data_IF_345557945441
#
_entry.id   IF_345557945441
#
_cell.length_a   1.000
_cell.length_b   1.000
_cell.length_c   1.000
_cell.angle_alpha   90.00
_cell.angle_beta   90.00
_cell.angle_gamma   90.00
#
_symmetry.space_group_name_H-M   'P 1'
#
loop_
_entity.id
_entity.type
_entity.pdbx_description
1 polymer ?
#
# COMPACT_ATOMS: atom_id res chain seq x y z
N UNK A 1 -27.09 14.44 -7.30
CA UNK A 1 -27.53 13.23 -7.30
C UNK A 1 -27.14 11.82 -7.82
N UNK A 2 -26.61 11.94 -5.89
CA UNK A 2 -25.41 10.20 -6.19
C UNK A 2 -26.44 9.05 -6.51
N UNK A 3 -25.86 8.80 -7.81
CA UNK A 3 -26.55 6.95 -7.77
C UNK A 3 -25.61 6.61 -7.10
N UNK A 4 -26.15 6.07 -5.75
CA UNK A 4 -26.11 4.83 -5.05
C UNK A 4 -25.56 3.68 -6.31
N UNK A 5 -24.18 3.34 -5.92
CA UNK A 5 -24.02 2.27 -6.72
C UNK A 5 -24.82 0.88 -6.00
N UNK A 6 -25.36 0.16 -6.51
CA UNK A 6 -26.09 -1.03 -6.39
C UNK A 6 -24.73 -2.20 -6.28
N UNK A 7 -24.54 -2.61 -4.66
CA UNK A 7 -23.63 -3.04 -4.12
C UNK A 7 -23.50 -4.35 -4.66
N UNK A 8 -23.97 -4.69 -6.19
CA UNK A 8 -23.52 -6.49 -6.25
C UNK A 8 -22.64 -6.90 -5.62
N UNK A 9 -22.77 -8.03 -4.98
CA UNK A 9 -22.25 -8.88 -3.81
C UNK A 9 -20.99 -9.31 -5.28
N UNK A 10 -19.71 -8.20 -3.86
CA UNK A 10 -18.02 -8.59 -4.75
C UNK A 10 -17.57 -10.36 -4.83
N UNK A 11 -17.83 -10.41 -6.38
CA UNK A 11 -17.28 -11.75 -6.52
C UNK A 11 -15.21 -12.25 -6.16
N UNK A 12 -15.59 -12.64 -6.04
CA UNK A 12 -13.54 -13.38 -6.27
C UNK A 12 -13.18 -13.22 -7.72
N UNK A 13 -12.08 -13.12 -7.69
CA UNK A 13 -11.70 -12.61 -9.25
C UNK A 13 -10.26 -13.38 -9.00
N UNK A 14 -9.52 -13.97 -10.30
CA UNK A 14 -8.44 -14.56 -10.20
C UNK A 14 -7.49 -13.31 -10.81
N UNK A 15 -6.67 -12.98 -10.71
CA UNK A 15 -5.64 -12.09 -11.11
C UNK A 15 -4.51 -12.75 -10.81
N UNK A 16 -3.65 -12.12 -11.99
CA UNK A 16 -2.45 -13.15 -12.68
C UNK A 16 -0.87 -11.90 -12.10
N UNK A 17 -0.49 -12.50 -11.19
CA UNK A 17 1.35 -11.55 -10.33
C UNK A 17 1.93 -11.05 -12.02
N UNK A 18 1.74 -9.34 -12.42
CA UNK A 18 2.93 -9.33 -13.30
C UNK A 18 4.45 -9.13 -13.01
N UNK A 19 4.37 -9.12 -11.53
CA UNK A 19 5.81 -8.51 -10.96
C UNK A 19 5.66 -8.44 -9.44
N UNK A 20 7.20 -8.58 -9.31
CA UNK A 20 6.96 -8.95 -7.51
C UNK A 20 8.41 -7.80 -7.55
N UNK A 21 7.98 -6.99 -6.69
CA UNK A 21 9.17 -5.45 -6.23
C UNK A 21 9.54 -6.04 -4.73
N UNK A 22 10.74 -6.38 -4.52
CA UNK A 22 11.36 -6.20 -2.86
C UNK A 22 11.52 -4.98 -2.66
N UNK A 23 10.69 -4.63 -1.54
CA UNK A 23 10.45 -3.10 -1.05
C UNK A 23 11.33 -3.07 0.11
N UNK A 24 11.66 -4.13 0.99
CA UNK A 24 12.90 -4.24 2.25
C UNK A 24 13.04 -5.71 2.29
N UNK A 25 14.02 -6.63 2.80
CA UNK A 25 14.16 -7.46 3.36
C UNK A 25 12.93 -8.69 3.52
N UNK A 26 12.34 -7.83 4.27
CA UNK A 26 10.66 -8.89 4.68
C UNK A 26 9.39 -8.10 4.21
N UNK A 27 9.27 -7.69 3.02
CA UNK A 27 8.36 -6.90 2.49
C UNK A 27 8.42 -6.99 1.28
N UNK A 28 7.50 -7.05 0.23
CA UNK A 28 7.13 -7.37 -1.03
C UNK A 28 6.04 -6.64 -1.83
N UNK A 29 6.21 -5.88 -2.67
CA UNK A 29 4.83 -5.72 -3.38
C UNK A 29 4.53 -6.49 -4.65
N UNK A 30 3.19 -7.04 -4.68
CA UNK A 30 2.41 -7.72 -6.11
C UNK A 30 1.87 -6.86 -6.77
N UNK A 31 2.33 -6.92 -8.12
CA UNK A 31 1.53 -6.37 -9.05
C UNK A 31 0.94 -7.38 -9.43
N UNK A 32 -0.28 -6.81 -9.46
CA UNK A 32 -1.58 -8.07 -10.44
C UNK A 32 -2.03 -7.24 -11.28
N UNK A 33 -2.17 -8.21 -12.32
CA UNK A 33 -3.17 -7.93 -13.68
C UNK A 33 -4.49 -8.36 -13.29
N UNK A 34 -5.88 -7.86 -13.05
CA UNK A 34 -6.78 -8.47 -12.65
C UNK A 34 -7.92 -8.17 -13.66
N UNK A 35 -8.26 -8.94 -14.32
CA UNK A 35 -8.80 -9.30 -15.40
C UNK A 35 -10.47 -8.46 -15.13
N UNK A 36 -11.37 -7.33 -15.53
CA UNK A 36 -12.45 -6.45 -15.61
C UNK A 36 -12.22 -6.43 -13.41
N UNK A 37 -11.54 -5.47 -13.61
CA UNK A 37 -11.24 -4.65 -12.10
C UNK A 37 -11.87 -3.47 -12.57
N UNK A 38 -13.27 -3.13 -11.67
CA UNK A 38 -13.91 -2.08 -11.20
C UNK A 38 -13.24 -0.95 -11.13
N UNK A 39 -12.10 -1.05 -10.86
CA UNK A 39 -11.45 0.37 -10.27
C UNK A 39 -11.25 0.35 -8.63
N UNK A 40 -10.82 1.40 -8.20
CA UNK A 40 -10.26 1.56 -6.76
C UNK A 40 -10.66 2.65 -6.76
N UNK A 41 -10.51 3.62 -5.26
CA UNK A 41 -10.25 4.42 -4.62
C UNK A 41 -8.83 4.58 -3.33
N UNK A 42 -8.12 5.42 -3.40
CA UNK A 42 -6.76 5.43 -2.86
C UNK A 42 -6.99 5.48 -1.65
N UNK A 43 -7.05 4.60 -0.75
CA UNK A 43 -7.28 3.84 0.95
C UNK A 43 -8.13 2.63 0.95
N UNK A 44 -8.73 1.81 -0.12
CA UNK A 44 -9.01 0.84 0.07
C UNK A 44 -8.33 -0.44 -0.20
N UNK A 45 -8.56 -1.88 0.33
CA UNK A 45 -8.50 -2.93 0.87
C UNK A 45 -9.17 -3.89 -0.83
N UNK A 46 -7.82 -4.89 -0.71
CA UNK A 46 -8.58 -6.18 -1.27
C UNK A 46 -9.07 -6.84 -0.17
N UNK A 47 -9.49 -8.34 -0.60
CA UNK A 47 -9.37 -9.99 0.20
C UNK A 47 -8.65 -10.84 -0.38
N UNK A 48 -7.88 -11.14 -0.21
CA UNK A 48 -6.53 -12.63 -0.68
C UNK A 48 -7.26 -13.33 -0.01
N UNK A 49 -6.92 -14.37 -1.01
CA UNK A 49 -7.67 -15.82 -0.43
C UNK A 49 -6.17 -17.06 -1.13
N UNK A 50 -6.04 -18.08 -0.05
CA UNK A 50 -5.10 -19.08 -0.80
C UNK A 50 -5.89 -20.20 -0.58
N UNK A 51 -5.87 -20.95 -1.54
CA UNK A 51 -6.41 -22.28 -1.40
C UNK A 51 -5.09 -23.62 -1.42
N UNK A 52 -5.01 -24.37 -0.37
CA UNK A 52 -3.67 -25.24 -0.42
C UNK A 52 -4.90 -26.44 -1.15
N UNK A 53 -3.54 -27.63 -1.62
CA UNK A 53 -4.10 -28.73 -2.04
C UNK A 53 -5.11 -30.04 -1.29
N UNK A 54 -5.19 -29.44 -0.12
CA UNK A 54 -6.18 -30.28 0.83
C UNK A 54 -7.02 -29.63 0.46
N UNK A 55 -7.52 -28.45 0.45
CA UNK A 55 -8.78 -27.46 -0.25
C UNK A 55 -8.90 -26.47 1.66
N UNK A 56 -7.97 -26.68 2.03
CA UNK A 56 -7.82 -25.88 2.91
C UNK A 56 -7.44 -24.07 2.60
N UNK A 57 -8.65 -23.16 3.30
CA UNK A 57 -8.81 -21.56 2.70
C UNK A 57 -8.24 -20.71 3.81
N UNK A 58 -7.17 -20.07 3.45
CA UNK A 58 -7.00 -18.49 4.59
C UNK A 58 -7.23 -17.40 3.60
N UNK A 59 -7.62 -16.45 4.83
CA UNK A 59 -8.13 -15.47 3.93
C UNK A 59 -7.29 -13.96 5.03
N UNK A 60 -6.86 -13.11 4.25
CA UNK A 60 -6.60 -11.64 4.52
C UNK A 60 -7.06 -10.43 4.16
N UNK A 61 -6.93 -9.09 4.37
CA UNK A 61 -6.95 -8.33 3.49
C UNK A 61 -5.69 -7.90 3.71
N UNK A 62 -5.55 -6.60 2.46
CA UNK A 62 -4.49 -6.29 2.41
C UNK A 62 -4.99 -4.66 1.66
N UNK A 63 -4.21 -3.67 1.97
CA UNK A 63 -4.65 -2.50 1.56
C UNK A 63 -3.99 -2.56 0.43
N UNK A 64 -4.62 -1.96 -1.14
CA UNK A 64 -4.13 -1.53 -1.92
C UNK A 64 -3.29 -0.56 -1.90
N UNK A 65 -1.74 -0.90 -2.76
CA UNK A 65 -1.21 -0.02 -2.55
C UNK A 65 -0.69 0.83 -4.03
N UNK A 66 -1.57 0.52 -5.11
CA UNK A 66 -1.65 1.08 -6.22
C UNK A 66 -2.91 2.22 -6.55
N UNK A 67 -2.16 3.43 -6.99
CA UNK A 67 -3.49 4.39 -7.16
C UNK A 67 -4.49 3.86 -8.25
N UNK A 68 -5.86 4.99 -8.20
CA UNK A 68 -6.44 4.45 -9.21
C UNK A 68 -6.02 4.50 -10.33
N UNK A 69 -5.73 5.00 -10.59
CA UNK A 69 -5.18 5.95 -12.26
C UNK A 69 -4.00 4.62 -12.33
N UNK A 70 -3.86 3.69 -11.35
CA UNK A 70 -2.70 2.78 -11.99
C UNK A 70 -3.45 1.00 -13.00
N UNK A 71 -3.05 1.31 -14.04
CA UNK A 71 -3.55 0.04 -15.29
C UNK A 71 -3.52 -1.22 -14.31
N UNK A 72 -2.48 -1.51 -12.91
CA UNK A 72 -2.88 -2.56 -11.92
C UNK A 72 -3.04 -2.85 -10.75
N UNK A 73 -3.77 -3.84 -10.22
CA UNK A 73 -3.76 -3.76 -8.65
C UNK A 73 -2.41 -4.35 -8.12
N UNK A 74 -1.83 -3.37 -7.35
CA UNK A 74 -0.77 -3.46 -6.63
C UNK A 74 -1.17 -3.56 -4.73
N UNK A 75 -0.53 -5.14 -4.28
CA UNK A 75 -0.78 -5.14 -2.69
C UNK A 75 0.56 -5.19 -2.29
N UNK A 76 0.30 -4.83 -0.67
CA UNK A 76 2.44 -5.07 -0.34
C UNK A 76 1.99 -5.84 0.96
N UNK A 77 3.01 -6.37 1.17
CA UNK A 77 2.79 -7.69 1.92
C UNK A 77 4.24 -8.16 3.04
N UNK A 78 4.04 -7.54 4.33
CA UNK A 78 4.87 -7.87 5.13
C UNK A 78 4.89 -9.03 5.58
N UNK A 79 6.44 -10.18 5.53
CA UNK A 79 6.38 -11.45 5.86
C UNK A 79 6.28 -11.41 7.32
N UNK A 80 5.66 -12.36 8.26
CA UNK A 80 5.54 -12.33 9.65
C UNK A 80 6.13 -13.59 9.47
N UNK A 81 7.33 -14.45 10.37
CA UNK A 81 7.86 -15.42 10.25
C UNK A 81 6.60 -16.38 10.45
N UNK A 82 5.88 -16.46 11.81
CA UNK A 82 4.72 -17.33 11.94
C UNK A 82 3.29 -16.97 11.51
N UNK A 83 3.23 -16.00 10.40
CA UNK A 83 2.56 -16.13 9.30
C UNK A 83 1.70 -17.67 8.22
N UNK A 84 0.46 -17.20 8.75
CA UNK A 84 -0.11 -18.12 7.35
C UNK A 84 -0.02 -18.06 6.38
N UNK A 85 0.16 -16.83 5.74
CA UNK A 85 -0.19 -16.43 4.43
C UNK A 85 1.08 -15.77 4.04
N UNK A 86 1.45 -14.49 4.72
CA UNK A 86 2.43 -13.72 4.46
C UNK A 86 3.85 -14.50 3.83
N UNK A 87 3.97 -15.65 4.52
CA UNK A 87 5.57 -16.13 3.82
C UNK A 87 5.37 -16.74 1.85
N UNK A 88 4.48 -17.50 1.94
CA UNK A 88 3.72 -17.70 0.55
C UNK A 88 3.72 -16.72 -0.27
N UNK A 89 3.06 -15.74 0.21
CA UNK A 89 2.67 -14.11 -0.68
C UNK A 89 3.88 -13.38 -1.16
N UNK A 90 4.61 -13.49 -0.60
CA UNK A 90 6.74 -12.85 -0.36
C UNK A 90 6.92 -13.49 -0.88
N UNK A 91 7.73 -15.06 -0.52
CA UNK A 91 8.31 -15.81 -0.67
C UNK A 91 8.30 -16.67 -1.88
N UNK A 92 7.45 -16.82 -2.08
CA UNK A 92 6.82 -18.25 -3.60
C UNK A 92 6.39 -17.91 -3.68
N UNK A 93 5.69 -16.50 -4.27
CA UNK A 93 4.75 -15.95 -5.45
C UNK A 93 5.51 -15.42 -6.80
N UNK A 94 5.69 -15.97 -7.84
CA UNK A 94 6.79 -15.51 -9.21
C UNK A 94 5.55 -14.67 -9.95
N UNK A 95 5.83 -14.22 -11.30
CA UNK A 95 5.57 -13.84 -11.97
C UNK A 95 4.67 -14.58 -12.97
N UNK A 96 3.15 -14.48 -13.10
CA UNK A 96 2.48 -15.38 -13.90
C UNK A 96 2.23 -16.57 -13.25
N UNK A 97 2.36 -16.66 -11.62
CA UNK A 97 1.26 -16.95 -10.76
C UNK A 97 -0.21 -16.10 -10.54
N UNK A 98 -0.91 -17.08 -10.29
CA UNK A 98 -2.28 -16.83 -9.84
C UNK A 98 -2.67 -16.50 -8.21
N UNK A 99 -3.86 -15.30 -8.33
CA UNK A 99 -4.05 -14.98 -6.57
C UNK A 99 -5.17 -14.32 -7.12
N UNK A 100 -6.06 -15.33 -6.06
CA UNK A 100 -7.49 -15.02 -5.81
C UNK A 100 -7.78 -13.89 -4.99
N UNK A 101 -8.65 -12.67 -5.43
CA UNK A 101 -8.57 -11.68 -4.95
C UNK A 101 -10.29 -11.16 -4.90
N UNK A 102 -11.00 -10.29 -3.82
CA UNK A 102 -12.30 -9.70 -3.58
C UNK A 102 -11.93 -8.08 -3.20
N UNK A 103 -12.40 -7.21 -3.95
CA UNK A 103 -12.86 -5.94 -3.49
C UNK A 103 -13.07 -4.97 -4.92
N UNK A 104 -12.82 -3.69 -5.03
CA UNK A 104 -12.34 -3.17 -3.48
C UNK A 104 -13.14 -3.49 -2.73
N UNK A 105 -12.50 -3.21 -0.94
CA UNK A 105 -13.48 -3.21 -0.02
C UNK A 105 -13.18 -2.31 0.38
N UNK A 106 -14.09 -1.15 1.72
CA UNK A 106 -14.00 -0.14 2.51
C UNK A 106 -14.67 1.12 1.74
N UNK A 107 -13.94 2.50 2.29
CA UNK A 107 -14.55 3.37 1.75
C UNK A 107 -14.29 4.49 2.80
N UNK A 108 -14.45 4.39 3.92
CA UNK A 108 -14.01 5.22 5.13
C UNK A 108 -12.99 6.11 5.45
N UNK A 109 -11.76 5.23 4.41
CA UNK A 109 -10.25 5.80 4.82
C UNK A 109 -9.58 6.58 3.76
N UNK A 110 -10.53 7.15 2.75
CA UNK A 110 -10.61 7.07 1.40
C UNK A 110 -10.36 8.48 1.05
N UNK A 111 -8.58 8.70 0.41
CA UNK A 111 -8.71 10.29 -0.08
C UNK A 111 -8.67 10.39 -1.59
N UNK A 112 -9.59 11.76 -2.49
CA UNK A 112 -9.47 11.93 -3.45
C UNK A 112 -9.07 13.30 -3.60
N UNK A 113 -8.88 13.13 -5.17
CA UNK A 113 -7.81 14.42 -5.57
C UNK A 113 -8.54 15.54 -5.71
N UNK A 114 -9.96 15.56 -5.39
CA UNK A 114 -10.99 17.31 -5.44
C UNK A 114 -11.33 17.38 -4.13
N UNK A 115 -10.40 17.04 -3.02
CA UNK A 115 -10.68 17.46 -1.68
C UNK A 115 -9.68 18.74 -1.39
N UNK A 116 -9.44 19.79 -1.31
CA UNK A 116 -8.80 20.70 -0.75
C UNK A 116 -7.77 20.87 0.01
N UNK A 117 -7.87 20.15 0.92
CA UNK A 117 -7.85 20.43 2.44
C UNK A 117 -6.30 19.52 2.58
N UNK A 118 -5.79 20.13 3.26
CA UNK A 118 -4.57 19.65 3.64
C UNK A 118 -4.63 18.27 4.74
N UNK A 119 -3.83 17.59 3.70
CA UNK A 119 -3.24 16.00 4.06
C UNK A 119 -2.41 16.00 5.24
N UNK A 120 -2.74 15.14 6.44
CA UNK A 120 -1.67 14.75 7.31
C UNK A 120 -1.87 13.20 7.15
N UNK A 121 -0.34 12.24 6.74
CA UNK A 121 -0.58 10.74 6.82
C UNK A 121 0.12 10.58 7.96
N UNK A 122 -0.15 9.48 8.97
CA UNK A 122 0.91 9.21 9.43
C UNK A 122 0.73 7.63 9.47
N UNK A 123 1.91 7.08 9.64
CA UNK A 123 1.88 5.62 9.12
C UNK A 123 3.42 5.00 10.00
N UNK A 124 3.10 3.84 10.17
CA UNK A 124 4.03 2.62 10.76
C UNK A 124 4.24 1.52 10.10
N UNK A 125 5.70 0.96 9.67
CA UNK A 125 5.85 -0.11 9.44
C UNK A 125 4.84 -0.42 7.62
N UNK A 126 4.35 -1.71 7.41
CA UNK A 126 2.99 -1.52 6.35
C UNK A 126 2.36 -0.87 6.56
N UNK A 127 1.79 -0.07 7.68
CA UNK A 127 0.74 0.71 7.59
C UNK A 127 1.15 2.12 6.87
N UNK A 128 2.10 1.80 6.11
CA UNK A 128 2.42 3.13 4.91
C UNK A 128 1.58 2.88 3.71
N UNK A 129 1.02 1.09 3.25
CA UNK A 129 0.62 0.97 2.11
C UNK A 129 -0.74 1.77 1.25
N UNK A 130 -1.98 1.97 2.44
CA UNK A 130 -2.80 2.70 2.26
C UNK A 130 -2.47 4.39 1.69
N UNK A 131 -1.41 4.86 2.29
CA UNK A 131 -0.75 6.47 2.34
C UNK A 131 -0.30 6.43 1.11
N UNK A 132 0.44 5.38 0.66
CA UNK A 132 1.43 5.56 -0.48
C UNK A 132 0.32 5.35 -1.49
N UNK A 133 -0.99 4.63 -1.29
CA UNK A 133 -1.84 5.11 -2.57
C UNK A 133 -2.30 6.12 -2.51
N UNK A 134 -2.21 6.74 -1.61
CA UNK A 134 -3.05 8.11 -1.67
C UNK A 134 -1.88 9.54 -2.08
N UNK A 135 -0.85 9.03 -2.03
CA UNK A 135 0.49 9.66 -2.40
C UNK A 135 0.58 9.77 -3.89
N UNK A 136 0.10 8.26 -4.14
CA UNK A 136 0.72 7.86 -5.82
C UNK A 136 -0.58 8.59 -6.46
N UNK A 137 -1.78 8.65 -6.22
CA UNK A 137 -2.93 8.97 -6.60
C UNK A 137 -2.73 10.92 -6.76
N UNK A 138 -2.51 11.21 -5.65
CA UNK A 138 -1.89 12.95 -6.00
C UNK A 138 -1.08 13.27 -6.85
N UNK A 139 0.19 12.29 -7.06
CA UNK A 139 1.03 12.45 -8.26
C UNK A 139 0.35 12.48 -9.36
N UNK A 140 -0.60 11.54 -9.38
CA UNK A 140 -0.51 10.89 -11.05
C UNK A 140 -2.11 12.10 -11.29
N UNK A 141 -2.63 12.56 -10.44
CA UNK A 141 -4.05 13.77 -10.34
C UNK A 141 -3.53 15.05 -10.85
N UNK A 142 -1.75 15.01 -10.48
CA UNK A 142 -1.03 16.74 -10.26
C UNK A 142 -1.83 17.75 -9.65
N UNK A 143 -2.50 16.59 -7.99
CA UNK A 143 -3.07 17.60 -7.15
C UNK A 143 -1.98 18.39 -6.13
N UNK A 144 -2.38 19.92 -5.73
CA UNK A 144 -1.85 20.52 -5.34
C UNK A 144 -2.07 20.44 -3.63
N UNK A 145 -2.66 20.03 -3.13
CA UNK A 145 -3.28 19.77 -1.88
C UNK A 145 -1.94 19.29 -1.01
N UNK A 146 -1.85 20.24 -0.02
CA UNK A 146 -0.40 20.30 1.25
C UNK A 146 -0.36 18.70 1.65
N UNK A 147 0.23 18.02 1.48
CA UNK A 147 0.14 16.58 2.60
C UNK A 147 1.84 17.05 3.52
N UNK A 148 1.45 16.52 4.60
CA UNK A 148 2.58 16.25 5.49
C UNK A 148 2.46 14.76 5.76
N UNK A 149 3.66 14.22 5.51
CA UNK A 149 3.59 12.24 6.36
C UNK A 149 4.79 12.33 6.88
N UNK A 150 3.89 11.80 8.22
CA UNK A 150 4.83 11.20 9.51
C UNK A 150 4.96 9.58 9.42
N UNK A 151 6.29 8.87 9.05
CA UNK A 151 6.26 7.73 8.51
C UNK A 151 7.14 7.34 9.52
N UNK A 152 7.03 5.96 10.48
CA UNK A 152 7.65 5.20 11.37
C UNK A 152 8.19 4.23 10.79
N UNK A 153 9.81 3.91 10.83
CA UNK A 153 10.23 2.27 10.70
C UNK A 153 11.25 2.18 11.65
N UNK A 154 11.76 1.11 12.18
CA UNK A 154 12.54 0.66 13.00
C UNK A 154 14.25 1.23 12.47
N UNK A 155 14.36 0.54 11.37
CA UNK A 155 15.74 1.41 10.84
C UNK A 155 15.34 1.53 9.13
N UNK A 156 16.69 2.08 8.94
CA UNK A 156 16.22 2.63 7.56
C UNK A 156 16.32 1.90 6.20
N UNK A 157 16.55 0.60 6.57
CA UNK A 157 16.35 -0.76 5.88
C UNK A 157 14.86 -0.82 6.08
N UNK A 158 13.89 -0.40 6.86
CA UNK A 158 12.86 -0.94 6.64
C UNK A 158 11.89 0.09 6.21
N UNK A 159 12.50 0.78 5.77
CA UNK A 159 11.48 2.05 5.47
C UNK A 159 10.93 1.79 3.96
N UNK A 160 9.32 1.11 3.86
CA UNK A 160 9.09 0.47 2.52
C UNK A 160 8.97 1.83 1.71
N UNK A 161 9.15 1.73 0.72
CA UNK A 161 8.75 2.67 -0.92
C UNK A 161 9.76 3.93 -0.74
N UNK A 162 11.30 3.52 0.34
CA UNK A 162 12.24 4.88 0.29
C UNK A 162 12.37 5.17 -0.54
N UNK A 163 12.81 4.82 -2.02
CA UNK A 163 13.12 5.56 -3.39
C UNK A 163 11.93 6.37 -3.53
N UNK A 164 11.15 5.81 -3.90
CA UNK A 164 9.83 5.89 -4.43
C UNK A 164 9.71 7.34 -3.58
N UNK A 165 9.71 7.69 -2.25
CA UNK A 165 9.23 8.72 -0.88
C UNK A 165 10.35 9.53 -1.56
N UNK A 166 11.78 9.21 -1.54
CA UNK A 166 12.80 10.42 -1.87
C UNK A 166 12.74 10.66 -3.53
N UNK A 167 12.40 10.40 -4.30
CA UNK A 167 12.19 10.73 -5.79
C UNK A 167 10.44 11.58 -5.79
N UNK A 168 9.35 11.32 -4.75
CA UNK A 168 8.41 12.27 -5.19
C UNK A 168 8.79 13.52 -4.63
N UNK A 169 9.31 13.58 -3.20
CA UNK A 169 9.56 14.55 -2.71
C UNK A 169 10.94 15.59 -3.02
N UNK A 170 11.72 15.26 -4.04
CA UNK A 170 12.68 15.81 -4.87
C UNK A 170 12.19 16.86 -5.83
N UNK A 171 11.29 16.31 -5.84
CA UNK A 171 10.10 17.76 -6.91
C UNK A 171 9.81 18.63 -6.99
N UNK A 172 9.81 19.13 -5.62
CA UNK A 172 9.74 20.81 -4.73
C UNK A 172 8.38 20.73 -4.44
N UNK A 173 7.82 19.37 -4.19
CA UNK A 173 6.20 19.90 -4.43
C UNK A 173 5.48 19.95 -3.11
N UNK A 174 3.87 20.02 -3.10
CA UNK A 174 3.60 20.06 -1.57
C UNK A 174 3.40 18.97 -0.63
N UNK A 175 4.02 17.73 -0.69
CA UNK A 175 4.51 16.91 -0.05
C UNK A 175 5.76 16.86 0.83
N UNK A 176 5.31 16.81 1.99
CA UNK A 176 6.64 16.75 2.96
C UNK A 176 6.99 15.67 4.08
N UNK A 177 7.94 14.33 3.78
CA UNK A 177 8.19 13.46 4.57
C UNK A 177 8.94 13.31 5.36
N UNK A 178 8.57 13.45 7.04
CA UNK A 178 9.33 13.04 7.96
C UNK A 178 9.30 11.70 8.62
N UNK A 179 10.64 10.95 8.22
CA UNK A 179 11.03 10.06 8.56
C UNK A 179 11.48 9.72 10.66
N UNK A 180 11.10 8.99 11.44
CA UNK A 180 11.37 8.63 12.11
C UNK A 180 11.90 6.80 12.20
N UNK A 181 12.83 7.12 12.86
CA UNK A 181 13.77 5.47 12.75
C UNK A 181 13.73 5.16 14.69
N UNK A 182 13.18 4.12 14.96
CA UNK A 182 12.68 3.85 16.74
C UNK A 182 13.74 2.76 17.20
N UNK A 183 14.79 2.18 16.29
CA UNK A 183 15.53 1.29 16.73
C UNK A 183 16.89 1.66 16.03
N UNK A 184 17.27 1.89 14.87
CA UNK A 184 18.90 2.46 14.09
C UNK A 184 18.47 3.14 13.50
N UNK A 185 19.45 3.98 13.43
CA UNK A 185 20.14 5.33 12.42
C UNK A 185 21.12 5.29 11.63
N UNK A 186 21.04 5.18 10.08
CA UNK A 186 22.39 5.74 9.82
C UNK A 186 23.48 6.89 10.02
N UNK A 187 24.43 6.34 9.67
CA UNK A 187 25.60 7.75 10.10
C UNK A 187 25.03 8.81 9.45
N UNK A 188 25.16 10.02 10.19
CA UNK A 188 24.28 11.25 9.65
C UNK A 188 22.87 11.61 9.72
N UNK A 189 22.22 10.72 10.66
CA UNK A 189 20.67 10.88 10.49
C UNK A 189 20.20 12.07 11.03
N UNK A 190 19.57 12.69 10.83
CA UNK A 190 19.04 14.47 10.92
C UNK A 190 17.17 14.30 10.87
N UNK A 191 16.62 12.94 11.11
CA UNK A 191 15.35 12.62 11.16
C UNK A 191 15.29 12.83 12.28
N UNK A 192 14.05 12.00 12.73
CA UNK A 192 13.72 12.00 13.63
C UNK A 192 13.88 10.34 14.48
N UNK A 193 14.13 10.41 15.81
CA UNK A 193 14.83 8.81 16.35
C UNK A 193 13.81 8.49 17.50
N UNK A 194 12.51 8.75 17.64
CA UNK A 194 11.84 8.24 18.42
C UNK A 194 10.39 8.04 18.46
N UNK A 195 9.60 6.90 19.53
CA UNK A 195 8.27 6.66 18.63
C UNK A 195 7.29 7.76 18.50
N UNK A 196 6.41 8.07 17.74
CA UNK A 196 5.24 8.90 17.53
C UNK A 196 4.83 9.24 18.63
N UNK A 197 4.81 10.82 19.14
CA UNK A 197 4.10 11.45 20.22
C UNK A 197 3.87 12.73 19.92
N UNK A 198 3.27 13.48 20.67
CA UNK A 198 2.77 14.45 20.33
C UNK A 198 4.31 16.20 20.16
N UNK A 199 5.30 15.76 20.21
CA UNK A 199 6.33 17.02 20.12
C UNK A 199 6.84 16.46 18.83
#
# INVERSE_FOLDING_TARGET
MARGAVLGRLAWKVGEIADVIQETPKVASLLIDVPDWPGHLAGQHVDVRLTADDGYQAQRSYSIASAPEDPRVAITVERLEDGEVSPYLVGELHAKDKLELRGPIGGYFVWKADDPRPLLLIGGGSGVVPLMAMIRHRAAADAKTPVRFLYSSRAIEDVIYRQELERLTATGDTLDVRHTLTRAQPPGWKGYSRRLDRQ
#
